data_IF_119510856293
#
_entry.id   IF_119510856293
#
_cell.length_a   1.000
_cell.length_b   1.000
_cell.length_c   1.000
_cell.angle_alpha   90.00
_cell.angle_beta   90.00
_cell.angle_gamma   90.00
#
_symmetry.space_group_name_H-M   'P 1'
#
loop_
_entity.id
_entity.type
_entity.pdbx_description
1 polymer ?
#
# COMPACT_ATOMS: atom_id res chain seq x y z
N UNK A 1 -2.37 16.88 -23.61
CA UNK A 1 -1.25 16.17 -24.04
C UNK A 1 -0.23 15.33 -23.12
N UNK A 2 0.49 16.42 -22.10
CA UNK A 2 1.56 15.81 -20.72
C UNK A 2 0.52 14.58 -19.88
N UNK A 3 -0.27 14.98 -19.30
CA UNK A 3 -1.22 14.14 -18.19
C UNK A 3 -1.72 12.73 -18.84
N UNK A 4 -1.59 12.44 -20.18
CA UNK A 4 -1.79 11.23 -20.50
C UNK A 4 -0.58 11.00 -20.96
N UNK A 5 0.51 10.85 -21.10
CA UNK A 5 1.52 10.51 -21.78
C UNK A 5 2.29 9.99 -19.96
N UNK A 6 2.31 10.29 -19.18
CA UNK A 6 2.35 10.58 -17.88
C UNK A 6 1.55 9.35 -17.20
N UNK A 7 0.55 9.29 -17.52
CA UNK A 7 -0.82 7.96 -17.17
C UNK A 7 -0.53 6.40 -17.49
N UNK A 8 0.64 6.42 -19.21
CA UNK A 8 0.38 5.40 -19.53
C UNK A 8 2.28 4.84 -19.44
N UNK A 9 3.13 5.92 -19.05
CA UNK A 9 4.15 5.73 -18.13
C UNK A 9 3.79 5.37 -16.72
N UNK A 10 2.68 5.70 -15.93
CA UNK A 10 2.34 5.21 -14.48
C UNK A 10 2.08 3.46 -14.27
N UNK A 11 1.06 3.80 -15.85
CA UNK A 11 0.46 2.45 -15.90
C UNK A 11 1.42 1.43 -16.35
N UNK A 12 2.37 1.37 -17.19
CA UNK A 12 3.37 0.16 -17.95
C UNK A 12 4.80 0.54 -16.58
N UNK A 13 4.36 1.07 -15.69
CA UNK A 13 5.88 1.60 -14.68
C UNK A 13 5.20 0.01 -13.96
N UNK A 14 3.66 0.09 -13.63
CA UNK A 14 2.82 -0.95 -12.94
C UNK A 14 3.14 -1.97 -13.31
N UNK A 15 2.24 -2.36 -14.45
CA UNK A 15 2.32 -3.30 -15.08
C UNK A 15 3.83 -4.04 -15.12
N UNK A 16 5.08 -3.14 -15.09
CA UNK A 16 6.53 -4.01 -15.27
C UNK A 16 6.67 -4.75 -13.58
N UNK A 17 6.13 -3.61 -12.62
CA UNK A 17 6.19 -3.70 -11.48
C UNK A 17 5.86 -4.89 -10.87
N UNK A 18 4.36 -5.53 -11.49
CA UNK A 18 3.58 -6.59 -10.89
C UNK A 18 4.58 -7.67 -11.81
N UNK A 19 4.64 -7.66 -13.13
CA UNK A 19 5.44 -8.92 -13.57
C UNK A 19 6.83 -9.09 -13.27
N UNK A 20 7.24 -7.95 -12.97
CA UNK A 20 9.07 -8.40 -11.88
C UNK A 20 8.62 -8.67 -10.98
N UNK A 21 7.49 -8.36 -9.67
CA UNK A 21 7.17 -8.96 -8.54
C UNK A 21 6.73 -10.57 -8.56
N UNK A 22 6.16 -11.00 -9.60
CA UNK A 22 5.49 -12.41 -10.00
C UNK A 22 6.89 -12.89 -10.42
N UNK A 23 7.79 -12.70 -11.11
CA UNK A 23 8.85 -13.66 -11.53
C UNK A 23 10.00 -13.30 -10.70
N UNK A 24 10.23 -12.37 -9.35
CA UNK A 24 11.26 -12.09 -9.25
C UNK A 24 11.93 -12.84 -8.19
N UNK A 25 11.26 -13.83 -7.64
CA UNK A 25 11.29 -14.62 -6.39
C UNK A 25 12.30 -13.87 -5.43
N UNK A 26 13.94 -14.53 -5.62
CA UNK A 26 14.26 -14.45 -4.21
C UNK A 26 15.47 -12.94 -4.64
N UNK A 27 14.77 -12.24 -6.04
CA UNK A 27 15.87 -10.88 -6.49
C UNK A 27 15.09 -9.85 -6.06
N UNK A 28 13.81 -10.23 -5.15
CA UNK A 28 12.71 -8.70 -4.51
C UNK A 28 13.67 -8.39 -3.35
N UNK A 29 13.85 -8.97 -2.62
CA UNK A 29 14.52 -8.34 -1.15
C UNK A 29 15.73 -7.75 -1.58
N UNK A 30 16.80 -7.67 -1.80
CA UNK A 30 17.88 -6.57 -2.39
C UNK A 30 17.20 -5.23 -2.81
N UNK A 31 15.70 -4.97 -3.41
CA UNK A 31 15.53 -3.69 -4.37
C UNK A 31 14.69 -3.41 -2.96
N UNK A 32 14.14 -3.80 -2.63
CA UNK A 32 13.24 -3.07 -1.55
C UNK A 32 13.52 -1.57 -1.06
N UNK A 33 14.86 -1.73 -0.08
CA UNK A 33 15.19 0.01 -0.10
C UNK A 33 14.67 0.61 -0.72
N UNK A 34 15.06 0.25 -2.38
CA UNK A 34 14.77 1.41 -3.22
C UNK A 34 13.74 1.58 -3.61
N UNK A 35 12.48 1.16 -3.50
CA UNK A 35 11.05 1.13 -3.90
C UNK A 35 10.24 1.83 -2.48
N UNK A 36 11.25 2.23 -1.47
CA UNK A 36 10.30 3.30 -0.47
C UNK A 36 9.65 4.84 -0.08
N UNK A 37 11.21 5.07 -1.09
CA UNK A 37 11.05 6.43 -1.63
C UNK A 37 9.93 6.77 -2.91
N UNK A 38 10.10 6.13 -3.51
CA UNK A 38 9.08 6.18 -5.30
C UNK A 38 7.89 5.75 -4.44
N UNK A 39 7.24 5.03 -3.35
CA UNK A 39 5.94 4.45 -2.79
C UNK A 39 5.74 5.68 -1.67
N UNK A 40 6.60 6.00 -1.43
CA UNK A 40 6.14 7.22 -0.32
C UNK A 40 5.84 8.29 -1.07
N UNK A 41 6.50 8.44 -2.30
CA UNK A 41 5.74 9.62 -3.09
C UNK A 41 4.94 9.54 -3.70
N UNK A 42 4.70 8.45 -4.38
CA UNK A 42 3.04 7.84 -4.73
C UNK A 42 1.77 8.34 -3.52
N UNK A 43 2.01 7.92 -2.53
CA UNK A 43 1.10 7.68 -1.37
C UNK A 43 0.97 9.33 -1.35
N UNK A 44 1.77 10.45 -1.43
CA UNK A 44 1.66 11.82 -1.10
C UNK A 44 1.66 12.63 -2.15
N UNK A 45 0.92 11.77 -3.39
CA UNK A 45 0.44 12.69 -4.25
C UNK A 45 -0.91 13.35 -3.97
N UNK A 46 -1.79 12.67 -3.26
CA UNK A 46 -3.29 12.73 -2.39
C UNK A 46 -4.21 12.39 -3.91
N UNK A 47 -3.29 12.01 -4.76
CA UNK A 47 -4.74 11.22 -5.83
C UNK A 47 -5.32 10.16 -5.58
N UNK A 48 -6.92 9.94 -5.23
CA UNK A 48 -6.92 8.58 -4.71
C UNK A 48 -6.81 7.74 -6.22
N UNK A 49 -6.72 7.55 -7.20
CA UNK A 49 -6.06 6.84 -8.67
C UNK A 49 -5.05 5.92 -8.26
N UNK A 50 -4.21 7.44 -7.45
CA UNK A 50 -2.77 6.73 -7.36
C UNK A 50 -2.51 6.23 -6.40
N UNK A 51 -2.76 6.14 -5.30
CA UNK A 51 -3.36 5.65 -4.05
C UNK A 51 -3.45 4.44 -3.75
N UNK A 52 -4.77 4.50 -4.38
CA UNK A 52 -5.31 2.74 -4.60
C UNK A 52 -4.53 1.94 -5.40
N UNK A 53 -3.98 2.55 -6.39
CA UNK A 53 -2.97 1.35 -7.46
C UNK A 53 -1.51 0.87 -6.37
N UNK A 54 -1.30 2.33 -5.69
CA UNK A 54 -0.45 1.77 -4.92
C UNK A 54 -0.39 0.98 -4.34
N UNK A 55 -1.65 1.15 -2.92
CA UNK A 55 -1.96 0.27 -2.09
C UNK A 55 -2.17 -1.29 -2.33
N UNK A 56 -3.26 -1.42 -3.78
CA UNK A 56 -2.70 -2.65 -4.66
C UNK A 56 -1.41 -3.64 -4.38
N UNK A 57 -0.81 -2.48 -5.45
CA UNK A 57 1.06 -2.81 -5.54
C UNK A 57 1.65 -3.47 -4.16
N UNK A 58 1.18 -2.61 -3.17
CA UNK A 58 2.02 -2.73 -1.81
C UNK A 58 1.04 -4.32 -1.25
N UNK A 59 -0.21 -4.89 -1.28
CA UNK A 59 -0.56 -5.54 -1.53
C UNK A 59 0.11 -7.02 -2.23
N UNK A 60 0.24 -7.05 -3.06
CA UNK A 60 0.92 -7.98 -4.54
C UNK A 60 2.69 -8.10 -3.73
N UNK A 61 2.87 -6.76 -3.50
CA UNK A 61 4.75 -6.83 -3.32
C UNK A 61 4.99 -8.28 -1.86
N UNK A 62 4.08 -7.67 -1.08
CA UNK A 62 4.16 -8.60 0.46
C UNK A 62 3.93 -10.07 0.43
N UNK A 63 3.34 -10.51 -1.00
CA UNK A 63 2.92 -11.74 -0.98
C UNK A 63 3.69 -12.55 -2.12
N UNK A 64 4.23 -11.72 -2.81
CA UNK A 64 5.50 -11.97 -4.08
C UNK A 64 6.36 -12.73 -3.60
N UNK A 65 7.03 -12.94 -2.58
CA UNK A 65 7.84 -13.98 -1.99
C UNK A 65 8.11 -14.07 -0.68
N UNK A 66 8.56 -14.99 -0.11
CA UNK A 66 9.01 -15.09 0.99
C UNK A 66 9.75 -14.35 2.08
N UNK A 67 9.99 -13.60 3.37
CA UNK A 67 10.11 -12.62 3.91
C UNK A 67 10.17 -11.33 3.40
N UNK A 68 9.39 -11.33 2.06
CA UNK A 68 9.25 -9.72 1.97
C UNK A 68 8.64 -8.87 2.99
N UNK A 69 7.77 -9.33 3.53
CA UNK A 69 6.78 -8.45 4.42
C UNK A 69 7.47 -8.40 5.86
N UNK A 70 8.53 -9.51 6.23
CA UNK A 70 9.40 -8.97 7.43
C UNK A 70 10.48 -7.68 7.17
N UNK A 71 11.15 -8.03 5.56
CA UNK A 71 11.65 -6.62 5.21
C UNK A 71 11.45 -5.36 5.02
N UNK A 72 9.77 -5.36 4.93
CA UNK A 72 9.19 -4.25 4.92
C UNK A 72 8.86 -3.64 6.19
N UNK A 73 9.10 -4.37 7.38
CA UNK A 73 8.53 -3.31 8.60
C UNK A 73 9.51 -2.43 9.04
N UNK A 74 10.52 -2.31 9.08
CA UNK A 74 12.09 -1.35 8.86
C UNK A 74 11.63 0.00 8.28
N UNK A 75 10.34 -0.04 7.45
CA UNK A 75 10.05 0.85 6.62
C UNK A 75 8.78 1.39 6.89
N UNK A 76 8.04 0.72 7.86
CA UNK A 76 6.22 1.05 7.96
C UNK A 76 6.64 2.79 8.65
N UNK A 77 7.59 3.39 8.92
CA UNK A 77 7.69 4.55 9.63
C UNK A 77 7.36 5.28 9.08
N UNK A 78 7.92 5.09 7.73
CA UNK A 78 8.16 6.10 6.40
C UNK A 78 6.81 5.92 5.48
N UNK A 79 6.07 4.53 5.39
CA UNK A 79 4.95 4.37 4.63
C UNK A 79 3.75 4.87 5.70
N UNK A 80 3.65 3.82 6.88
CA UNK A 80 2.04 4.35 7.49
C UNK A 80 1.40 5.30 7.59
N UNK A 81 2.52 6.48 8.03
CA UNK A 81 1.99 7.47 8.74
C UNK A 81 0.69 8.52 7.48
N UNK A 82 1.45 8.10 6.07
CA UNK A 82 0.36 8.48 4.86
C UNK A 82 -0.70 8.13 4.76
N UNK A 83 -0.74 6.72 5.11
CA UNK A 83 -2.15 6.25 5.00
C UNK A 83 -3.08 6.69 6.12
N UNK A 84 -2.62 6.76 7.59
CA UNK A 84 -3.28 6.68 8.37
C UNK A 84 -4.11 8.18 8.43
N UNK A 85 -3.69 8.89 7.51
CA UNK A 85 -4.12 10.43 7.15
C UNK A 85 -5.03 10.62 5.96
N UNK A 86 -5.10 9.40 5.43
CA UNK A 86 -6.15 9.01 4.51
C UNK A 86 -7.71 8.22 5.14
N UNK A 87 -7.17 7.64 6.04
CA UNK A 87 -8.40 6.71 7.05
C UNK A 87 -8.68 7.72 7.48
N UNK A 88 -8.51 8.69 7.88
CA UNK A 88 -9.03 9.69 9.01
C UNK A 88 -9.51 10.23 7.90
N UNK A 89 -9.13 11.13 6.97
CA UNK A 89 -9.60 12.07 5.75
C UNK A 89 -10.85 11.41 4.75
N UNK A 90 -10.90 10.09 4.95
CA UNK A 90 -12.62 9.57 4.28
C UNK A 90 -13.96 9.41 5.42
N UNK A 91 -13.24 9.33 6.65
CA UNK A 91 -14.19 9.58 7.84
C UNK A 91 -15.22 11.12 7.50
N UNK A 92 -14.20 11.94 7.36
CA UNK A 92 -14.78 13.38 7.46
C UNK A 92 -15.66 13.81 6.22
N UNK A 93 -15.27 12.73 5.12
CA UNK A 93 -16.14 13.28 4.02
C UNK A 93 -17.92 12.87 4.19
N UNK A 94 -18.85 13.52 4.60
CA UNK A 94 -19.98 13.25 5.58
C UNK A 94 -20.68 13.41 4.09
N UNK A 95 -21.94 12.48 3.63
CA UNK A 95 -22.77 12.82 2.82
C UNK A 95 -22.78 12.79 1.14
N UNK A 96 -21.46 12.82 0.45
CA UNK A 96 -21.31 12.10 -0.88
C UNK A 96 -21.71 10.68 -0.82
N UNK A 97 -22.90 9.81 -0.93
CA UNK A 97 -23.23 8.85 -1.63
C UNK A 97 -21.97 8.43 -2.94
N UNK A 98 -20.85 7.21 -2.37
CA UNK A 98 -19.83 7.28 -3.46
C UNK A 98 -20.33 5.90 -3.92
N UNK A 99 -20.71 6.00 -4.89
CA UNK A 99 -21.41 5.19 -6.32
C UNK A 99 -19.88 4.35 -6.53
N UNK A 100 -18.47 4.77 -5.80
CA UNK A 100 -17.48 3.77 -6.35
C UNK A 100 -17.47 2.52 -5.74
N UNK A 101 -18.47 2.02 -5.15
CA UNK A 101 -18.49 0.52 -4.03
C UNK A 101 -18.20 -0.54 -5.20
N UNK A 102 -18.83 -0.18 -6.63
CA UNK A 102 -18.87 -1.39 -7.60
C UNK A 102 -17.44 -1.36 -8.19
N UNK A 103 -16.31 -0.84 -7.77
CA UNK A 103 -15.24 -0.30 -8.70
C UNK A 103 -14.17 -0.90 -7.76
N UNK A 104 -13.88 -1.14 -6.12
CA UNK A 104 -13.01 -1.42 -5.43
C UNK A 104 -12.01 -0.34 -5.11
N UNK A 105 -12.58 0.79 -5.26
CA UNK A 105 -12.25 2.20 -5.24
C UNK A 105 -12.25 2.89 -3.53
N UNK A 106 -12.70 2.17 -2.75
CA UNK A 106 -12.36 2.88 -1.53
C UNK A 106 -11.31 2.59 -0.62
N UNK A 107 -10.58 3.44 -0.36
CA UNK A 107 -9.37 4.24 -0.16
C UNK A 107 -9.27 3.57 1.02
N UNK A 108 -10.29 3.45 2.07
CA UNK A 108 -10.50 3.24 3.36
C UNK A 108 -10.70 1.92 3.80
N UNK A 109 -11.42 0.98 2.63
CA UNK A 109 -11.19 -0.67 3.03
C UNK A 109 -9.43 -1.05 2.15
N UNK A 110 -9.12 -0.32 1.18
CA UNK A 110 -7.72 -0.78 0.67
C UNK A 110 -6.93 -0.80 1.94
N UNK A 111 -6.63 0.72 2.51
CA UNK A 111 -5.79 0.69 3.58
C UNK A 111 -6.30 -0.53 4.58
N UNK A 112 -6.89 -1.14 5.35
CA UNK A 112 -7.54 -1.96 5.93
C UNK A 112 -6.96 -2.72 5.46
N UNK A 113 -7.24 -3.83 4.32
CA UNK A 113 -6.92 -4.32 3.61
C UNK A 113 -5.14 -5.10 3.31
N UNK A 114 -4.43 -3.86 3.09
CA UNK A 114 -3.18 -3.39 2.91
C UNK A 114 -2.45 -3.22 4.30
N UNK A 115 -2.82 -3.13 5.55
CA UNK A 115 -2.60 -2.70 6.85
C UNK A 115 -2.90 -4.95 7.44
N UNK A 116 -3.16 -5.37 7.08
CA UNK A 116 -4.05 -6.72 7.29
C UNK A 116 -3.05 -7.65 6.49
N UNK A 117 -2.54 -7.32 5.75
CA UNK A 117 -1.71 -7.94 4.71
C UNK A 117 0.25 -7.80 5.15
N UNK A 118 0.27 -6.58 5.57
CA UNK A 118 1.42 -5.85 6.33
C UNK A 118 1.46 -6.86 7.67
N UNK A 119 0.12 -7.22 8.19
CA UNK A 119 0.12 -8.13 10.08
C UNK A 119 0.70 -9.33 9.48
N UNK A 120 -0.26 -9.87 8.56
CA UNK A 120 0.11 -11.29 7.95
C UNK A 120 1.62 -11.38 7.64
N UNK A 121 2.03 -10.97 6.61
CA UNK A 121 3.39 -11.53 6.28
C UNK A 121 4.64 -10.48 7.04
N UNK A 122 4.35 -9.57 8.09
CA UNK A 122 5.25 -9.10 8.45
C UNK A 122 6.04 -9.70 9.45
N UNK A 123 5.81 -10.96 9.95
CA UNK A 123 6.32 -11.39 11.25
C UNK A 123 5.64 -11.09 12.82
N UNK A 124 6.37 -11.55 13.54
CA UNK A 124 6.41 -11.45 14.80
C UNK A 124 5.77 -9.65 15.68
N UNK A 125 6.74 -8.80 14.71
CA UNK A 125 7.10 -7.38 15.19
C UNK A 125 6.04 -6.70 14.51
N UNK A 126 5.54 -7.17 12.97
CA UNK A 126 4.40 -6.37 12.61
C UNK A 126 3.51 -5.63 13.04
N UNK A 127 2.67 -6.41 13.85
CA UNK A 127 1.45 -5.65 14.21
C UNK A 127 1.85 -4.42 15.61
N UNK A 128 3.12 -4.69 15.89
CA UNK A 128 3.53 -3.53 17.04
C UNK A 128 3.84 -2.72 16.37
N UNK A 129 4.78 -2.70 14.65
CA UNK A 129 5.03 -1.25 14.39
C UNK A 129 3.64 -0.75 13.79
N UNK A 130 3.14 -1.49 13.01
CA UNK A 130 2.13 -0.86 12.38
C UNK A 130 0.87 -0.28 13.74
N UNK A 131 0.91 -0.83 15.06
CA UNK A 131 -0.22 -0.05 16.17
C UNK A 131 0.45 1.17 16.73
N UNK A 132 1.80 1.36 16.51
CA UNK A 132 2.72 2.33 16.65
C UNK A 132 2.64 3.84 15.72
N UNK A 133 1.98 3.70 13.87
CA UNK A 133 2.13 4.74 13.44
C UNK A 133 0.46 4.94 13.09
N UNK A 134 -0.51 3.62 13.15
CA UNK A 134 -1.96 3.73 13.27
C UNK A 134 -2.61 3.20 14.62
N UNK A 135 -2.59 4.04 15.37
CA UNK A 135 -2.87 3.99 16.62
C UNK A 135 -5.07 2.99 16.21
N UNK A 136 -5.22 3.51 15.83
CA UNK A 136 -6.98 3.21 15.02
C UNK A 136 -6.80 1.53 14.46
N UNK A 137 -5.90 0.78 13.83
CA UNK A 137 -6.13 -0.01 13.62
C UNK A 137 -6.14 -1.12 14.73
N UNK A 138 -6.84 -2.49 14.63
CA UNK A 138 -7.21 -3.35 15.05
C UNK A 138 -6.65 -4.56 14.46
N UNK A 139 -6.43 -5.56 15.41
CA UNK A 139 -5.40 -6.89 14.58
C UNK A 139 -6.55 -7.33 13.52
N UNK A 140 -6.08 -8.17 12.75
CA UNK A 140 -7.24 -9.18 11.38
C UNK A 140 -6.68 -10.02 11.49
N UNK A 141 -5.96 -10.59 12.70
CA UNK A 141 -5.08 -12.26 13.30
C UNK A 141 -6.35 -12.83 13.81
N UNK A 142 -6.54 -12.31 14.73
CA UNK A 142 -7.12 -12.60 16.13
C UNK A 142 -8.75 -13.08 15.88
N UNK A 143 -9.09 -12.76 14.94
CA UNK A 143 -10.66 -12.97 14.54
C UNK A 143 -11.03 -14.20 14.06
#
# INVERSE_FOLDING_TARGET
VLRFTLYNKTFLLFLGIHDMLEHGGAKILPVIPQLIIPIKNALNTRDRSVICTTLKILQHLVVAGDMVGEALVPYYRQILPVLNLFKNANANRGDAIDYSQQKRENVGDLIEETLGAFERHGGPDAFINIKYMVPTYESCILA
#
